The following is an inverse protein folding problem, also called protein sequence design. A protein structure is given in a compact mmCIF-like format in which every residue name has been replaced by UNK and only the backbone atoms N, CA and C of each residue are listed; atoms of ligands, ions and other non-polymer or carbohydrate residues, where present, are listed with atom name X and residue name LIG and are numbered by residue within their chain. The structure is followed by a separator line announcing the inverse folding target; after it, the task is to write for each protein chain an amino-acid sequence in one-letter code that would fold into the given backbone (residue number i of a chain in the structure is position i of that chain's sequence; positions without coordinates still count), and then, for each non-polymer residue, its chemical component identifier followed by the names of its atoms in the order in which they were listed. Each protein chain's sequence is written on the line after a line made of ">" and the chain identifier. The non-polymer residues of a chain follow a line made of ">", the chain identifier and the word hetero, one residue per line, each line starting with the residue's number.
data_IF_591211019445
#
_entry.id   IF_591211019445
#
_cell.length_a   1.000
_cell.length_b   1.000
_cell.length_c   1.000
_cell.angle_alpha   90.00
_cell.angle_beta   90.00
_cell.angle_gamma   90.00
#
_symmetry.space_group_name_H-M   'P 1'
#
loop_
_entity.id
_entity.type
_entity.pdbx_description
1 polymer ?
#
# COMPACT_ATOMS: atom_id res chain seq x y z
N UNK A 1 -26.37 14.28 13.49
CA UNK A 1 -26.87 13.48 11.78
C UNK A 1 -25.30 12.48 11.81
N UNK A 2 -26.31 10.76 12.12
CA UNK A 2 -25.58 9.52 12.15
C UNK A 2 -24.93 9.20 10.30
N UNK A 3 -23.89 8.67 10.92
CA UNK A 3 -23.41 8.37 9.34
C UNK A 3 -24.41 8.13 8.60
N UNK A 4 -25.53 7.58 8.97
CA UNK A 4 -26.08 6.61 7.64
C UNK A 4 -26.75 7.67 6.96
N UNK A 5 -27.25 9.24 7.79
CA UNK A 5 -27.80 10.15 6.75
C UNK A 5 -27.46 10.57 6.03
N UNK A 6 -25.74 11.26 6.50
CA UNK A 6 -24.86 11.56 5.76
C UNK A 6 -24.63 10.42 4.54
N UNK A 7 -24.58 9.36 4.51
CA UNK A 7 -24.37 8.42 3.39
C UNK A 7 -25.62 8.16 2.51
N UNK A 8 -26.50 8.96 2.86
CA UNK A 8 -27.73 8.77 2.19
C UNK A 8 -27.85 10.20 1.52
N UNK A 9 -27.81 11.16 2.03
CA UNK A 9 -28.10 12.58 1.52
C UNK A 9 -26.73 12.51 0.43
N UNK A 10 -25.92 12.27 0.68
CA UNK A 10 -24.60 12.39 -0.26
C UNK A 10 -25.00 11.23 -1.46
N UNK A 11 -25.40 10.13 -1.51
CA UNK A 11 -26.26 9.66 -2.50
C UNK A 11 -27.32 10.07 -3.58
N UNK A 12 -28.12 10.91 -2.36
CA UNK A 12 -29.14 11.51 -3.30
C UNK A 12 -28.46 12.46 -4.23
N UNK A 13 -27.54 13.21 -3.55
CA UNK A 13 -27.07 14.69 -4.69
C UNK A 13 -26.79 13.91 -5.51
N UNK A 14 -25.68 13.00 -5.20
CA UNK A 14 -24.88 12.06 -6.77
C UNK A 14 -26.02 11.97 -7.85
N UNK A 15 -27.48 11.40 -7.22
CA UNK A 15 -27.89 10.81 -7.79
C UNK A 15 -28.88 12.41 -8.33
N UNK A 16 -28.93 13.33 -8.11
CA UNK A 16 -29.66 14.11 -8.71
C UNK A 16 -28.55 15.21 -9.97
N UNK A 17 -27.01 15.37 -9.61
CA UNK A 17 -26.02 15.80 -10.11
C UNK A 17 -25.91 14.53 -11.19
N UNK A 18 -26.12 13.15 -10.92
CA UNK A 18 -26.21 12.53 -12.31
C UNK A 18 -27.33 13.23 -13.55
N UNK A 19 -28.74 13.64 -13.28
CA UNK A 19 -29.24 13.96 -13.95
C UNK A 19 -29.24 15.10 -14.90
N UNK A 20 -28.51 15.72 -14.17
CA UNK A 20 -27.66 17.47 -14.71
C UNK A 20 -26.82 16.60 -16.02
N UNK A 21 -27.00 17.85 -17.16
CA UNK A 21 -26.47 17.48 -18.35
C UNK A 21 -25.88 18.90 -18.67
N UNK A 22 -25.40 19.50 -17.74
CA UNK A 22 -24.56 20.53 -17.53
C UNK A 22 -22.65 19.99 -17.47
N UNK A 23 -22.20 20.82 -18.18
CA UNK A 23 -20.83 20.75 -18.51
C UNK A 23 -19.96 20.79 -17.21
N UNK A 24 -20.76 21.16 -16.12
CA UNK A 24 -20.16 21.74 -14.80
C UNK A 24 -20.66 20.03 -13.67
N UNK A 25 -21.30 19.38 -13.98
CA UNK A 25 -22.01 18.29 -13.31
C UNK A 25 -20.83 17.58 -13.07
N UNK A 26 -19.64 16.97 -13.18
CA UNK A 26 -18.69 16.19 -13.35
C UNK A 26 -17.96 16.98 -12.35
N UNK A 27 -17.62 18.09 -12.49
CA UNK A 27 -16.46 18.73 -11.12
C UNK A 27 -17.68 19.15 -10.01
N UNK A 28 -18.79 19.24 -10.20
CA UNK A 28 -19.66 19.27 -8.48
C UNK A 28 -19.16 17.88 -8.10
N UNK A 29 -19.83 17.00 -9.00
CA UNK A 29 -19.40 15.45 -8.48
C UNK A 29 -18.10 15.16 -7.73
N UNK A 30 -17.15 15.61 -8.10
CA UNK A 30 -16.07 15.50 -7.52
C UNK A 30 -15.67 16.22 -6.32
N UNK A 31 -16.07 17.39 -6.29
CA UNK A 31 -16.18 18.53 -5.31
C UNK A 31 -16.87 17.76 -4.12
N UNK A 32 -18.37 17.15 -4.50
CA UNK A 32 -18.92 16.42 -3.52
C UNK A 32 -18.68 14.79 -2.83
N UNK A 33 -17.69 14.14 -3.78
CA UNK A 33 -16.95 13.06 -3.36
C UNK A 33 -15.56 13.55 -2.32
N UNK A 34 -15.37 14.44 -3.02
CA UNK A 34 -14.21 14.87 -1.58
C UNK A 34 -14.50 15.23 -0.41
N UNK A 35 -15.59 15.78 -0.36
CA UNK A 35 -16.17 16.10 1.04
C UNK A 35 -16.47 15.07 1.84
N UNK A 36 -16.50 13.70 1.52
CA UNK A 36 -16.35 12.38 2.25
C UNK A 36 -15.72 11.50 2.30
N UNK A 37 -14.16 12.46 2.50
CA UNK A 37 -12.78 11.97 2.36
C UNK A 37 -12.24 11.57 3.77
N UNK A 38 -13.21 12.24 4.88
CA UNK A 38 -12.88 11.90 6.40
C UNK A 38 -13.95 10.93 6.96
N UNK A 39 -14.48 10.17 6.29
CA UNK A 39 -15.42 9.55 6.66
C UNK A 39 -15.45 8.15 6.93
N UNK A 40 -15.14 7.67 8.15
CA UNK A 40 -14.32 6.45 8.74
C UNK A 40 -15.87 5.22 9.14
N UNK A 41 -15.56 4.31 8.77
CA UNK A 41 -16.11 2.95 8.91
C UNK A 41 -15.93 2.13 10.01
N UNK A 42 -16.78 1.78 11.75
CA UNK A 42 -16.58 1.52 12.48
C UNK A 42 -16.33 -0.10 12.19
N UNK A 43 -15.24 -0.35 12.69
CA UNK A 43 -15.14 -2.18 12.64
C UNK A 43 -15.11 -3.02 13.81
N UNK A 44 -15.57 -2.10 14.99
CA UNK A 44 -15.68 -2.92 16.46
C UNK A 44 -17.18 -3.26 16.14
N UNK A 45 -17.88 -2.64 15.62
CA UNK A 45 -19.05 -3.68 15.64
C UNK A 45 -19.71 -4.09 14.08
N UNK A 46 -20.08 -5.02 14.23
CA UNK A 46 -20.79 -5.75 12.92
C UNK A 46 -21.60 -5.02 12.12
N UNK A 47 -22.87 -4.31 13.14
CA UNK A 47 -23.63 -3.78 12.29
C UNK A 47 -23.35 -2.40 11.58
N UNK A 48 -22.36 -1.53 12.47
CA UNK A 48 -21.89 -0.45 12.05
C UNK A 48 -21.07 -0.98 10.55
N UNK A 49 -20.32 -1.53 10.89
CA UNK A 49 -19.27 -2.36 9.66
C UNK A 49 -20.52 -2.50 8.26
N UNK A 50 -21.29 -3.26 8.54
CA UNK A 50 -22.13 -3.56 7.23
C UNK A 50 -22.76 -2.75 6.86
N UNK A 51 -23.33 -1.71 7.66
CA UNK A 51 -23.92 0.06 7.20
C UNK A 51 -22.97 0.54 6.50
N UNK A 52 -21.66 0.59 6.85
CA UNK A 52 -20.53 1.25 6.11
C UNK A 52 -20.10 0.29 4.82
N UNK A 53 -20.61 -0.96 4.92
CA UNK A 53 -20.06 -1.17 3.33
C UNK A 53 -20.76 -1.58 2.57
N UNK A 54 -22.79 -1.29 3.30
CA UNK A 54 -23.85 -0.62 2.24
C UNK A 54 -23.40 0.51 1.31
N UNK A 55 -22.78 1.31 1.93
CA UNK A 55 -22.66 2.88 1.43
C UNK A 55 -20.87 3.21 0.69
N UNK A 56 -20.55 1.96 0.72
CA UNK A 56 -19.16 1.41 -0.19
C UNK A 56 -19.55 0.71 -1.24
N UNK A 57 -20.68 -0.34 -1.07
CA UNK A 57 -21.41 -1.04 -2.51
C UNK A 57 -22.13 -0.26 -3.13
N UNK A 58 -22.54 0.96 -3.19
CA UNK A 58 -23.36 1.89 -3.28
C UNK A 58 -21.92 2.78 -4.28
N UNK A 59 -20.98 3.23 -3.97
CA UNK A 59 -20.58 3.80 -4.56
C UNK A 59 -19.54 3.37 -5.65
N UNK A 60 -19.33 1.55 -5.30
CA UNK A 60 -19.20 0.55 -6.48
C UNK A 60 -19.62 0.82 -7.38
N UNK A 61 -21.23 0.47 -7.24
CA UNK A 61 -22.22 0.50 -8.73
C UNK A 61 -21.70 1.92 -8.73
N UNK A 62 -21.63 2.84 -8.31
CA UNK A 62 -21.25 4.16 -9.10
C UNK A 62 -20.02 4.01 -9.66
N UNK A 63 -18.88 3.81 -9.40
CA UNK A 63 -17.74 3.83 -10.17
C UNK A 63 -17.60 2.68 -11.50
N UNK A 64 -18.90 1.89 -11.75
CA UNK A 64 -18.78 1.22 -12.81
C UNK A 64 -20.00 1.41 -13.92
N UNK A 65 -20.72 2.17 -13.04
CA UNK A 65 -22.12 2.93 -14.06
C UNK A 65 -21.33 4.15 -14.83
N UNK A 66 -20.60 4.90 -14.45
CA UNK A 66 -20.27 6.02 -14.56
C UNK A 66 -19.21 5.45 -16.60
N UNK A 67 -18.97 6.85 -17.39
CA UNK A 67 -18.47 7.15 -18.30
C UNK A 67 -16.92 8.31 -17.70
N UNK A 68 -17.14 9.06 -17.03
CA UNK A 68 -16.55 10.32 -16.75
C UNK A 68 -15.29 9.58 -16.10
N UNK A 69 -14.36 10.13 -16.36
CA UNK A 69 -13.00 9.58 -15.99
C UNK A 69 -12.42 10.06 -14.87
N UNK A 70 -12.89 11.61 -14.57
CA UNK A 70 -12.23 11.80 -13.20
C UNK A 70 -13.35 12.05 -11.73
N UNK A 71 -14.58 11.55 -12.19
CA UNK A 71 -15.34 11.11 -11.54
C UNK A 71 -15.25 9.66 -11.09
N UNK A 72 -14.91 8.86 -11.87
CA UNK A 72 -14.40 7.85 -11.35
C UNK A 72 -12.97 7.58 -10.86
N UNK A 73 -12.11 8.63 -10.88
CA UNK A 73 -10.74 8.72 -10.22
C UNK A 73 -11.03 9.12 -8.42
N UNK A 74 -11.98 10.17 -8.32
CA UNK A 74 -12.33 10.33 -7.46
C UNK A 74 -13.09 9.41 -6.75
N UNK A 75 -14.28 8.77 -6.84
CA UNK A 75 -14.69 7.34 -6.33
C UNK A 75 -13.70 6.13 -5.83
N UNK A 76 -12.44 6.24 -6.86
CA UNK A 76 -11.61 5.43 -6.52
C UNK A 76 -10.81 5.57 -5.24
N UNK A 77 -10.48 6.94 -5.55
CA UNK A 77 -9.66 7.98 -4.28
C UNK A 77 -10.00 7.61 -2.97
N UNK A 78 -11.91 8.03 -2.74
CA UNK A 78 -12.81 8.23 -1.77
C UNK A 78 -12.85 6.45 -1.35
N UNK A 79 -12.50 5.63 -2.27
CA UNK A 79 -12.60 4.37 -1.89
C UNK A 79 -11.33 3.65 -0.94
N UNK A 80 -10.11 3.96 -1.31
CA UNK A 80 -8.78 3.72 -0.68
C UNK A 80 -9.14 4.51 0.26
N UNK A 81 -8.99 5.93 0.71
CA UNK A 81 -9.41 6.46 2.00
C UNK A 81 -10.09 6.01 2.99
N UNK A 82 -11.45 5.14 3.03
CA UNK A 82 -12.17 5.00 3.53
C UNK A 82 -11.40 3.52 3.95
N UNK A 83 -11.01 2.57 3.14
CA UNK A 83 -10.68 1.29 3.09
C UNK A 83 -9.29 0.98 3.50
N UNK A 84 -8.57 1.75 3.03
CA UNK A 84 -6.80 1.52 3.75
C UNK A 84 -6.72 1.34 5.44
N UNK A 85 -7.58 2.55 6.11
CA UNK A 85 -7.26 2.26 7.43
C UNK A 85 -8.41 0.96 7.95
N UNK A 86 -9.58 0.75 7.37
CA UNK A 86 -9.87 -0.66 7.90
C UNK A 86 -9.01 -2.15 7.37
N UNK A 87 -8.35 -1.86 6.08
CA UNK A 87 -7.24 -2.72 5.83
C UNK A 87 -6.00 -2.98 7.35
N UNK A 88 -5.93 -1.28 7.68
CA UNK A 88 -4.24 -2.10 8.84
C UNK A 88 -5.12 -2.28 10.10
N UNK A 89 -6.53 -2.70 10.25
CA UNK A 89 -7.51 -3.31 11.57
C UNK A 89 -8.08 -4.62 11.42
N UNK A 90 -8.66 -4.79 10.28
CA UNK A 90 -9.24 -5.81 9.84
C UNK A 90 -8.49 -7.20 10.27
N UNK A 91 -8.89 -8.18 10.97
CA UNK A 91 -8.60 -9.67 11.01
C UNK A 91 -9.84 -10.63 10.49
N UNK A 92 -10.54 -11.02 11.84
CA UNK A 92 -12.03 -12.05 11.25
C UNK A 92 -13.02 -11.30 10.21
N UNK A 93 -12.87 -9.82 10.04
CA UNK A 93 -14.26 -9.60 9.12
C UNK A 93 -13.66 -9.30 7.68
N UNK A 94 -12.61 -9.92 7.50
CA UNK A 94 -12.47 -10.37 6.09
C UNK A 94 -13.52 -11.43 5.69
N UNK A 95 -13.85 -11.84 6.41
CA UNK A 95 -15.49 -12.82 6.20
C UNK A 95 -16.43 -12.48 6.48
N UNK A 96 -16.73 -11.23 6.37
CA UNK A 96 -17.74 -10.81 6.45
C UNK A 96 -18.42 -10.98 4.96
N UNK A 97 -19.66 -11.34 4.52
CA UNK A 97 -20.14 -11.51 3.12
C UNK A 97 -20.38 -10.31 2.45
N UNK A 98 -20.55 -9.13 3.03
CA UNK A 98 -20.84 -7.76 2.32
C UNK A 98 -19.48 -7.33 1.88
N UNK A 99 -18.32 -7.28 2.35
CA UNK A 99 -17.06 -7.50 2.27
C UNK A 99 -16.55 -7.84 1.00
N UNK A 100 -16.94 -9.82 1.31
CA UNK A 100 -16.10 -10.35 0.08
C UNK A 100 -17.18 -9.68 -1.44
N UNK A 101 -18.18 -9.59 -1.22
CA UNK A 101 -19.15 -9.43 -2.34
C UNK A 101 -18.14 -8.07 -3.24
N UNK A 102 -18.50 -6.92 -2.24
CA UNK A 102 -17.82 -5.64 -2.13
C UNK A 102 -16.31 -5.75 -3.07
N UNK A 103 -15.14 -6.47 -2.92
CA UNK A 103 -13.86 -7.08 -3.26
C UNK A 103 -14.25 -7.61 -4.97
N UNK A 104 -15.14 -8.56 -4.92
CA UNK A 104 -15.23 -9.15 -6.19
C UNK A 104 -16.28 -8.72 -7.00
N UNK A 105 -16.81 -7.64 -6.90
CA UNK A 105 -17.84 -6.84 -7.51
C UNK A 105 -16.50 -5.63 -8.39
N UNK A 106 -15.94 -5.17 -7.14
CA UNK A 106 -14.73 -4.26 -7.90
C UNK A 106 -13.30 -4.77 -8.71
N UNK A 107 -13.29 -5.80 -7.98
CA UNK A 107 -11.63 -6.28 -8.61
C UNK A 107 -11.05 -6.61 -9.57
N UNK A 108 -12.10 -7.00 -10.42
CA UNK A 108 -12.05 -7.48 -11.98
C UNK A 108 -12.17 -6.44 -12.69
N UNK A 109 -12.61 -5.82 -12.41
CA UNK A 109 -13.01 -4.11 -13.44
C UNK A 109 -11.62 -3.14 -12.92
N UNK A 110 -11.40 -2.89 -11.78
CA UNK A 110 -10.31 -2.01 -11.46
C UNK A 110 -9.26 -2.52 -11.78
N UNK A 111 -8.95 -3.63 -12.24
CA UNK A 111 -7.66 -4.29 -12.15
C UNK A 111 -7.26 -4.44 -13.68
N UNK A 112 -8.71 -4.63 -14.27
CA UNK A 112 -8.16 -4.28 -16.21
C UNK A 112 -7.70 -2.36 -16.59
N UNK A 113 -8.18 -1.35 -15.21
CA UNK A 113 -7.84 -0.63 -15.34
C UNK A 113 -6.60 0.26 -15.20
N UNK A 114 -5.71 -0.71 -14.46
CA UNK A 114 -4.27 -0.52 -14.55
C UNK A 114 -3.21 -0.69 -15.78
N UNK A 115 -3.72 -1.25 -16.66
CA UNK A 115 -3.39 -1.43 -17.90
C UNK A 115 -3.87 -0.47 -18.80
N UNK A 116 -4.63 0.53 -17.94
CA UNK A 116 -4.97 2.21 -19.00
C UNK A 116 -4.32 3.08 -18.51
N UNK A 117 -3.59 3.78 -19.50
CA UNK A 117 -2.44 4.68 -19.12
C UNK A 117 -3.31 6.21 -18.18
N UNK A 118 -4.23 6.05 -18.09
CA UNK A 118 -5.01 7.56 -17.83
C UNK A 118 -5.38 7.09 -16.29
N UNK A 119 -5.44 5.96 -16.31
CA UNK A 119 -6.61 5.37 -14.83
C UNK A 119 -5.06 4.76 -13.65
N UNK A 120 -3.87 4.58 -14.65
CA UNK A 120 -3.17 3.64 -13.59
C UNK A 120 -2.58 4.35 -12.14
N UNK A 121 -2.73 5.58 -12.19
CA UNK A 121 -2.74 6.47 -10.58
C UNK A 121 -3.91 6.22 -9.59
N UNK A 122 -4.86 6.01 -10.00
CA UNK A 122 -6.16 5.77 -9.44
C UNK A 122 -6.53 4.28 -9.29
N UNK A 123 -6.09 3.56 -10.21
CA UNK A 123 -6.62 2.21 -10.28
C UNK A 123 -6.04 1.36 -8.89
N UNK A 124 -4.37 1.64 -9.13
CA UNK A 124 -3.42 0.70 -8.58
C UNK A 124 -3.28 1.21 -7.30
N UNK A 125 -3.84 2.23 -6.44
CA UNK A 125 -3.87 2.29 -4.79
C UNK A 125 -5.24 1.55 -4.44
N UNK A 126 -7.01 1.56 -5.47
CA UNK A 126 -7.30 0.42 -4.80
C UNK A 126 -7.65 -0.77 -5.31
N UNK A 127 -6.81 -1.32 -6.18
CA UNK A 127 -6.42 -2.74 -6.03
C UNK A 127 -5.99 -3.14 -5.35
N UNK A 128 -4.74 -2.72 -4.92
CA UNK A 128 -3.97 -2.35 -3.68
C UNK A 128 -4.85 -2.96 -2.64
N UNK A 129 -5.84 -1.62 -2.16
CA UNK A 129 -6.28 -1.61 -1.24
C UNK A 129 -7.62 -2.96 -1.36
N UNK A 130 -8.33 -3.14 -2.30
CA UNK A 130 -8.78 -4.38 -2.06
C UNK A 130 -8.49 -5.64 -2.03
N UNK A 131 -6.83 -5.69 -2.03
CA UNK A 131 -6.47 -6.87 -1.83
C UNK A 131 -6.19 -7.13 -0.65
N UNK A 132 -6.03 -5.63 0.05
CA UNK A 132 -5.22 -6.01 2.05
C UNK A 132 -6.56 -6.17 1.98
N UNK A 133 -8.29 -5.95 2.18
CA UNK A 133 -9.14 -6.28 2.67
C UNK A 133 -9.90 -7.66 2.06
N UNK A 134 -9.12 -8.15 1.32
CA UNK A 134 -9.45 -9.71 0.85
C UNK A 134 -9.01 -10.35 1.45
N UNK A 135 -9.85 -11.67 1.64
CA UNK A 135 -9.81 -13.13 2.49
C UNK A 135 -8.66 -13.19 1.62
N UNK A 136 -7.45 -14.39 2.75
CA UNK A 136 -6.47 -14.96 2.75
C UNK A 136 -6.57 -15.62 1.01
N UNK A 137 -7.68 -16.54 0.73
CA UNK A 137 -7.81 -17.64 -0.12
C UNK A 137 -7.95 -16.40 -1.49
N UNK A 138 -8.35 -15.29 -1.79
CA UNK A 138 -8.76 -14.14 -2.86
C UNK A 138 -7.32 -13.87 -3.05
N UNK A 139 -7.26 -13.25 -1.51
CA UNK A 139 -5.76 -12.38 -1.78
C UNK A 139 -4.61 -13.56 -2.70
N UNK A 140 -4.42 -14.95 -2.28
CA UNK A 140 -3.21 -15.38 -2.73
C UNK A 140 -3.49 -15.96 -4.26
N UNK A 141 -4.78 -16.16 -5.07
CA UNK A 141 -5.16 -16.16 -6.16
C UNK A 141 -5.16 -15.03 -6.78
N UNK A 142 -4.68 -13.90 -6.24
CA UNK A 142 -4.79 -12.56 -7.24
C UNK A 142 -3.38 -11.68 -7.14
N UNK A 143 -2.91 -11.84 -6.54
CA UNK A 143 -1.69 -10.59 -5.80
C UNK A 143 -0.40 -11.06 -6.34
N UNK A 144 0.01 -12.27 -7.19
CA UNK A 144 0.58 -12.39 -7.78
C UNK A 144 0.66 -11.80 -9.48
N UNK A 145 -0.28 -11.68 -9.78
CA UNK A 145 -0.23 -10.95 -11.03
C UNK A 145 -0.04 -9.61 -10.66
N UNK A 146 -0.88 -9.21 -9.89
CA UNK A 146 -0.68 -7.62 -9.67
C UNK A 146 0.53 -7.06 -9.53
N UNK A 147 1.60 -8.04 -8.29
CA UNK A 147 2.50 -7.81 -7.84
C UNK A 147 3.58 -8.12 -9.17
N UNK A 148 3.60 -8.64 -10.22
CA UNK A 148 4.10 -8.54 -11.44
C UNK A 148 3.79 -7.31 -12.19
N UNK A 149 2.46 -6.72 -12.07
CA UNK A 149 2.39 -5.39 -12.67
C UNK A 149 2.96 -4.27 -11.85
N UNK A 150 2.98 -4.33 -10.27
CA UNK A 150 3.69 -3.52 -9.58
C UNK A 150 5.38 -3.46 -9.98
N UNK A 151 5.97 -4.29 -10.40
CA UNK A 151 7.27 -4.96 -10.41
C UNK A 151 7.78 -4.11 -11.45
N UNK A 152 6.90 -4.49 -12.73
CA UNK A 152 7.69 -3.70 -13.88
C UNK A 152 7.32 -2.39 -14.28
N UNK A 153 6.59 -1.72 -13.31
CA UNK A 153 6.48 -0.14 -13.08
C UNK A 153 7.48 0.24 -11.91
N UNK A 154 8.29 -0.26 -11.49
CA UNK A 154 9.01 0.36 -10.20
C UNK A 154 10.30 1.10 -11.20
N UNK A 155 10.34 0.89 -12.49
CA UNK A 155 11.29 1.25 -13.41
C UNK A 155 10.94 2.97 -14.26
N UNK A 156 9.53 2.49 -14.01
CA UNK A 156 9.12 3.85 -14.77
C UNK A 156 9.19 5.07 -15.02
N UNK A 157 9.34 5.69 -16.17
CA UNK A 157 10.02 7.52 -16.03
C UNK A 157 8.94 7.98 -15.24
N UNK A 158 7.43 7.73 -15.56
CA UNK A 158 6.29 8.67 -14.64
C UNK A 158 6.99 8.12 -13.48
N UNK A 159 7.54 8.90 -12.73
CA UNK A 159 7.83 9.17 -11.03
C UNK A 159 6.76 8.73 -10.57
N UNK A 160 5.36 9.37 -10.54
CA UNK A 160 3.84 8.99 -9.77
C UNK A 160 3.63 7.99 -9.83
N UNK A 161 3.68 7.13 -11.28
CA UNK A 161 3.72 5.78 -11.53
C UNK A 161 4.31 4.87 -11.00
N UNK A 162 5.40 5.11 -10.27
CA UNK A 162 7.10 3.89 -9.70
C UNK A 162 6.49 4.32 -8.53
N UNK A 163 5.93 5.75 -7.95
CA UNK A 163 5.72 5.48 -6.81
C UNK A 163 4.55 4.84 -6.50
N UNK A 164 3.20 4.97 -7.01
CA UNK A 164 2.16 4.00 -6.77
C UNK A 164 2.53 3.03 -6.78
N UNK A 165 3.39 2.31 -7.97
CA UNK A 165 3.70 1.07 -7.65
C UNK A 165 4.33 0.40 -6.32
N UNK A 166 5.41 1.29 -6.16
CA UNK A 166 6.20 0.56 -5.17
C UNK A 166 5.61 0.88 -3.85
N UNK A 167 4.27 1.85 -3.73
CA UNK A 167 3.76 2.14 -2.35
C UNK A 167 2.51 0.58 -2.28
N UNK A 168 2.17 0.24 -3.82
CA UNK A 168 1.21 -1.02 -3.65
C UNK A 168 2.38 -1.76 -3.52
N UNK A 169 3.38 -2.50 -4.04
CA UNK A 169 4.47 -3.43 -3.63
C UNK A 169 4.02 -3.50 -2.22
N UNK A 170 4.87 -2.30 -1.24
CA UNK A 170 5.00 -2.13 0.27
C UNK A 170 3.63 -2.62 1.16
N UNK A 171 2.67 -2.42 0.21
CA UNK A 171 1.23 -2.76 1.25
C UNK A 171 1.10 -4.20 0.88
N UNK A 172 1.50 -5.26 -0.21
CA UNK A 172 0.69 -6.15 -0.48
C UNK A 172 2.37 -7.16 0.17
N UNK A 173 2.92 -6.98 0.27
CA UNK A 173 4.19 -7.66 0.65
C UNK A 173 3.55 -7.91 2.26
N UNK A 174 3.47 -6.38 2.80
CA UNK A 174 2.82 -7.01 4.20
C UNK A 174 2.06 -7.34 4.55
N UNK A 175 0.85 -7.93 3.61
CA UNK A 175 -0.50 -8.52 3.47
C UNK A 175 0.66 -9.67 3.59
N UNK A 176 0.89 -10.33 2.67
CA UNK A 176 1.79 -11.61 2.39
C UNK A 176 2.33 -12.37 3.62
N UNK A 177 3.04 -11.37 3.66
CA UNK A 177 4.56 -11.15 5.18
C UNK A 177 3.89 -11.87 6.54
N UNK A 178 3.25 -10.23 7.07
CA UNK A 178 2.75 -10.49 8.09
C UNK A 178 1.06 -10.94 8.28
N UNK A 179 0.38 -10.53 7.17
CA UNK A 179 -1.03 -11.28 7.72
C UNK A 179 -0.98 -12.67 7.44
N UNK A 180 -0.76 -12.94 6.49
CA UNK A 180 -1.05 -14.36 5.51
C UNK A 180 0.10 -15.30 5.77
N UNK A 181 0.97 -15.45 6.64
CA UNK A 181 2.41 -15.77 7.44
C UNK A 181 2.86 -16.45 5.86
N UNK A 182 3.33 -15.86 4.58
CA UNK A 182 3.55 -16.28 3.50
C UNK A 182 2.89 -17.51 3.04
N UNK A 183 3.04 -18.10 2.02
CA UNK A 183 2.78 -19.77 1.70
C UNK A 183 3.86 -20.44 1.90
N UNK A 184 4.19 -21.31 0.71
CA UNK A 184 5.00 -22.41 1.18
C UNK A 184 6.15 -21.51 0.77
N UNK A 185 7.25 -22.77 1.62
CA UNK A 185 8.86 -22.29 1.29
C UNK A 185 9.45 -21.92 -0.26
N UNK A 186 8.86 -22.95 -0.78
CA UNK A 186 9.42 -22.57 -2.12
C UNK A 186 9.02 -21.38 -2.90
N UNK A 187 7.69 -21.53 -3.18
CA UNK A 187 6.92 -20.31 -3.43
C UNK A 187 7.36 -18.91 -2.95
N UNK A 188 7.20 -19.02 -1.81
CA UNK A 188 7.75 -17.52 -1.13
C UNK A 188 9.06 -17.16 -2.06
N UNK A 189 10.28 -17.79 -1.50
CA UNK A 189 11.49 -17.71 -1.62
C UNK A 189 11.48 -17.27 -3.77
N UNK A 190 11.18 -17.77 -4.24
CA UNK A 190 10.85 -17.30 -5.61
C UNK A 190 10.11 -15.99 -6.11
N UNK A 191 9.41 -15.73 -4.86
CA UNK A 191 8.41 -14.24 -5.39
C UNK A 191 9.34 -13.39 -4.63
N UNK A 192 10.04 -13.66 -3.27
CA UNK A 192 11.37 -12.66 -2.69
C UNK A 192 12.77 -12.85 -3.59
N UNK A 193 12.62 -13.32 -4.49
CA UNK A 193 14.32 -13.49 -5.18
C UNK A 193 13.16 -12.34 -6.58
N UNK A 194 12.60 -12.18 -7.20
CA UNK A 194 11.96 -11.54 -8.05
C UNK A 194 11.57 -9.97 -7.52
N UNK A 195 10.99 -9.85 -6.35
CA UNK A 195 10.47 -8.90 -5.55
C UNK A 195 12.25 -8.18 -5.12
N UNK A 196 13.20 -8.68 -4.78
CA UNK A 196 14.30 -8.32 -4.30
C UNK A 196 15.28 -7.82 -5.37
N UNK A 197 15.38 -8.66 -6.53
CA UNK A 197 16.15 -8.91 -7.56
C UNK A 197 15.87 -6.91 -8.16
N UNK A 198 14.41 -6.87 -8.37
CA UNK A 198 13.61 -5.36 -8.91
C UNK A 198 14.27 -4.08 -7.69
N UNK A 199 13.83 -4.60 -6.77
CA UNK A 199 14.22 -3.24 -5.32
C UNK A 199 15.89 -3.13 -5.42
N UNK A 200 16.62 -3.91 -5.65
CA UNK A 200 18.22 -4.32 -5.17
C UNK A 200 18.63 -5.17 -5.92
N UNK A 201 18.77 -4.62 -7.71
CA UNK A 201 19.67 -5.15 -8.36
C UNK A 201 20.94 -5.58 -8.46
N UNK A 202 21.08 -6.71 -8.50
CA UNK A 202 22.64 -7.24 -7.99
C UNK A 202 23.74 -6.70 -9.06
N UNK A 203 24.77 -5.75 -8.58
CA UNK A 203 25.55 -4.95 -9.56
C UNK A 203 25.79 -3.51 -9.76
N UNK A 204 24.16 -3.40 -9.28
CA UNK A 204 23.74 -1.96 -9.62
C UNK A 204 23.90 -0.83 -8.44
N UNK A 205 24.35 0.31 -8.50
CA UNK A 205 25.02 1.31 -7.56
C UNK A 205 23.70 1.99 -6.54
N UNK A 206 22.88 1.79 -7.13
CA UNK A 206 21.54 1.97 -6.69
C UNK A 206 20.34 1.47 -6.50
N UNK A 207 19.36 1.56 -5.66
CA UNK A 207 18.25 1.11 -5.33
C UNK A 207 17.29 1.26 -6.62
N UNK A 208 15.87 0.69 -6.48
CA UNK A 208 14.97 1.46 -7.36
C UNK A 208 13.34 1.31 -6.76
N UNK A 209 12.71 2.50 -6.99
CA UNK A 209 13.33 3.23 -7.48
C UNK A 209 14.04 4.70 -6.88
N UNK A 210 14.74 5.13 -7.44
CA UNK A 210 15.62 5.90 -6.98
C UNK A 210 15.44 7.14 -5.89
N UNK A 211 14.39 8.07 -6.72
CA UNK A 211 13.12 9.21 -5.82
C UNK A 211 12.68 8.24 -4.59
N UNK A 212 12.78 6.96 -4.12
CA UNK A 212 11.88 6.45 -3.09
C UNK A 212 12.45 6.99 -1.71
N UNK A 213 11.96 7.49 -0.94
CA UNK A 213 12.08 7.45 0.54
C UNK A 213 12.85 6.08 1.08
N UNK A 214 14.31 6.11 1.80
CA UNK A 214 14.93 4.76 1.33
C UNK A 214 14.46 3.93 2.55
N UNK A 215 13.09 4.83 3.68
CA UNK A 215 12.70 3.94 4.76
C UNK A 215 11.50 2.83 4.20
N UNK A 216 10.87 2.76 2.96
CA UNK A 216 10.30 2.09 2.47
C UNK A 216 11.09 0.79 2.48
N UNK A 217 12.87 0.67 1.52
CA UNK A 217 13.21 -0.49 1.53
C UNK A 217 13.80 -1.12 2.91
N UNK A 218 14.06 -0.61 3.75
CA UNK A 218 14.04 -0.91 5.24
C UNK A 218 12.89 -1.85 5.93
N UNK A 219 11.90 -1.06 5.67
CA UNK A 219 10.59 -1.55 6.07
C UNK A 219 10.31 -2.61 5.56
N UNK A 220 10.48 -2.55 3.95
CA UNK A 220 10.58 -4.47 3.29
C UNK A 220 11.38 -5.27 3.68
N UNK A 221 12.47 -5.00 3.69
CA UNK A 221 13.23 -6.30 4.70
C UNK A 221 12.76 -6.28 5.62
N UNK A 222 12.50 -5.24 6.51
CA UNK A 222 11.79 -5.85 8.26
C UNK A 222 10.80 -7.03 7.57
N UNK A 223 9.84 -6.34 6.91
CA UNK A 223 8.72 -7.58 6.65
C UNK A 223 8.93 -8.91 5.93
N UNK A 224 10.18 -8.94 5.72
CA UNK A 224 10.72 -10.16 5.12
C UNK A 224 11.50 -11.03 5.98
N UNK A 225 12.28 -10.59 6.73
CA UNK A 225 12.56 -10.86 8.08
C UNK A 225 12.10 -11.47 8.82
N UNK A 226 10.39 -11.26 9.44
CA UNK A 226 9.35 -11.60 10.52
C UNK A 226 9.53 -13.09 10.17
N UNK A 227 9.40 -13.51 8.65
CA UNK A 227 9.20 -15.17 8.62
C UNK A 227 10.40 -15.95 7.55
N UNK A 228 11.33 -15.04 7.09
CA UNK A 228 12.27 -15.37 6.17
C UNK A 228 13.70 -14.66 7.03
N UNK A 229 14.37 -14.69 8.16
CA UNK A 229 15.18 -14.11 8.73
C UNK A 229 16.78 -14.58 7.75
N UNK A 230 16.71 -15.56 7.98
CA UNK A 230 18.02 -16.46 6.83
C UNK A 230 18.33 -15.75 5.56
N UNK A 231 16.72 -15.68 4.76
CA UNK A 231 16.57 -15.04 3.39
C UNK A 231 16.85 -13.49 3.68
N UNK A 232 16.37 -12.61 4.52
CA UNK A 232 16.96 -11.47 4.31
C UNK A 232 18.20 -11.01 4.45
N UNK A 233 18.77 -11.90 5.51
CA UNK A 233 20.04 -11.45 5.97
C UNK A 233 21.01 -12.00 4.81
N UNK A 234 20.91 -13.38 4.21
CA UNK A 234 22.16 -14.24 3.02
C UNK A 234 21.60 -13.46 1.55
N UNK A 235 20.83 -13.18 1.24
CA UNK A 235 20.32 -12.44 0.10
C UNK A 235 20.42 -11.42 -0.15
N UNK A 236 20.14 -10.30 1.04
CA UNK A 236 19.31 -8.78 0.85
C UNK A 236 20.46 -8.37 1.68
N UNK A 237 20.83 -8.50 3.17
CA UNK A 237 21.42 -7.36 4.09
C UNK A 237 23.01 -7.60 3.50
N UNK A 238 23.43 -8.91 3.24
CA UNK A 238 24.89 -9.12 3.22
C UNK A 238 25.22 -8.45 1.45
N UNK A 239 24.49 -8.85 0.64
CA UNK A 239 24.37 -8.30 -0.25
C UNK A 239 24.51 -6.53 -0.66
N UNK A 240 23.61 -6.13 0.23
CA UNK A 240 23.69 -4.43 0.30
C UNK A 240 24.60 -4.32 0.82
N UNK A 241 25.43 -4.92 2.15
CA UNK A 241 26.56 -4.39 2.83
C UNK A 241 28.06 -4.86 1.98
N UNK A 242 27.56 -5.85 0.67
CA UNK A 242 29.07 -6.39 0.37
C UNK A 242 29.64 -7.10 0.73
N UNK A 243 29.07 -7.95 1.90
CA UNK A 243 30.06 -9.33 2.81
C UNK A 243 31.00 -9.88 2.29
N UNK A 244 29.71 -10.44 1.10
CA UNK A 244 30.41 -11.56 0.38
C UNK A 244 31.33 -11.38 -1.15
N UNK A 245 31.35 -10.06 -1.73
CA UNK A 245 32.00 -9.32 -2.67
C UNK A 245 33.37 -8.92 -2.43
N UNK A 246 34.09 -10.33 -2.36
CA UNK A 246 35.79 -9.43 -1.39
C UNK A 246 36.86 -9.02 -3.22
N UNK A 247 36.11 -8.97 -4.18
CA UNK A 247 36.75 -8.45 -4.63
C UNK A 247 36.13 -6.74 -5.40
N UNK A 248 35.06 -6.53 -5.10
CA UNK A 248 34.08 -5.19 -5.17
C UNK A 248 34.88 -4.11 -4.15
N UNK A 249 35.93 -3.51 -4.57
CA UNK A 249 36.33 -1.81 -4.23
C UNK A 249 35.63 -1.11 -4.24
N UNK A 250 33.79 -0.98 -4.41
CA UNK A 250 33.62 0.28 -5.40
C UNK A 250 32.22 0.43 -3.58
N UNK A 251 32.06 1.08 -2.87
CA UNK A 251 30.94 0.93 -2.16
C UNK A 251 29.95 1.74 -2.78
N UNK A 252 28.72 1.38 -2.04
CA UNK A 252 27.79 1.85 -2.06
C UNK A 252 26.69 2.57 -1.45
N UNK A 253 27.03 3.74 -0.90
CA UNK A 253 26.61 4.05 0.24
C UNK A 253 25.15 4.34 0.30
N UNK A 254 24.57 4.13 -0.34
CA UNK A 254 22.67 4.21 -0.57
C UNK A 254 22.24 2.98 0.25
N UNK A 255 22.76 2.16 -0.88
CA UNK A 255 22.69 0.30 -0.44
C UNK A 255 23.04 -0.32 0.98
N UNK A 256 24.14 0.45 1.35
CA UNK A 256 24.56 -0.07 2.48
C UNK A 256 23.87 0.93 3.87
N UNK A 257 23.13 1.93 3.36
CA UNK A 257 22.65 2.82 4.22
C UNK A 257 20.89 1.83 4.18
N UNK A 258 20.66 1.40 3.50
CA UNK A 258 19.51 0.40 3.55
C UNK A 258 19.84 -0.56 4.35
N UNK A 259 21.05 -1.43 4.18
CA UNK A 259 21.76 -2.39 4.82
C UNK A 259 21.53 -2.28 6.22
N UNK A 260 22.59 -1.18 6.69
CA UNK A 260 22.60 -1.04 7.95
C UNK A 260 21.63 -1.03 8.86
N UNK A 261 20.47 0.29 8.10
CA UNK A 261 19.66 0.10 9.23
C UNK A 261 17.82 -0.66 8.95
N UNK A 262 18.24 -1.70 8.05
CA UNK A 262 17.47 -2.92 8.29
C UNK A 262 17.80 -3.55 9.09
N UNK A 263 19.34 -3.91 8.98
CA UNK A 263 19.94 -4.65 10.53
C UNK A 263 19.91 -4.07 11.55
N UNK A 264 20.03 -2.79 11.97
CA UNK A 264 19.27 -1.97 13.12
C UNK A 264 18.17 -2.75 13.60
N UNK A 265 16.91 -2.15 12.70
CA UNK A 265 15.60 -2.31 13.00
C UNK A 265 15.22 -3.76 13.24
N UNK A 266 15.73 -4.90 12.55
CA UNK A 266 15.60 -6.39 13.21
C UNK A 266 16.67 -6.75 14.24
N UNK A 267 17.70 -6.36 14.83
CA UNK A 267 18.54 -6.48 16.17
C UNK A 267 17.81 -5.92 17.16
N UNK A 268 17.56 -4.59 16.69
CA UNK A 268 16.41 -4.05 17.97
C UNK A 268 15.13 -4.47 18.24
N UNK A 269 14.34 -4.82 17.13
CA UNK A 269 13.17 -5.88 17.26
C UNK A 269 13.14 -7.31 17.84
N UNK A 270 14.55 -7.71 17.53
CA UNK A 270 14.64 -9.21 18.21
C UNK A 270 14.98 -9.28 19.86
N UNK A 271 15.60 -8.08 19.93
CA UNK A 271 16.01 -7.61 21.75
C UNK A 271 14.83 -7.24 22.55
N UNK A 272 13.82 -6.33 21.72
CA UNK A 272 12.92 -6.08 22.27
C UNK A 272 11.65 -6.94 22.49
N UNK A 273 11.48 -8.07 21.59
CA UNK A 273 10.27 -8.94 21.58
C UNK A 273 9.27 -7.91 20.94
N UNK A 274 9.58 -6.96 19.89
CA UNK A 274 8.57 -6.23 19.64
C UNK A 274 7.60 -6.85 18.72
N UNK A 275 6.36 -6.39 18.83
CA UNK A 275 5.46 -7.15 18.12
C UNK A 275 5.35 -7.02 16.28
N UNK A 276 5.18 -7.70 15.41
CA UNK A 276 4.80 -7.43 14.16
C UNK A 276 4.56 -6.35 13.77
N UNK A 277 5.39 -5.59 12.37
CA UNK A 277 5.62 -4.77 12.00
C UNK A 277 3.94 -4.04 11.48
N UNK A 278 3.26 -2.57 11.49
CA UNK A 278 2.08 -2.51 11.20
C UNK A 278 1.81 -2.09 9.66
N UNK A 279 0.81 -1.85 9.33
CA UNK A 279 0.34 -2.05 8.02
C UNK A 279 0.57 -0.33 7.85
N UNK A 280 1.69 -0.61 6.34
CA UNK A 280 1.60 1.11 6.11
C UNK A 280 0.59 2.05 5.32
N UNK A 281 0.59 3.03 6.16
CA UNK A 281 -0.31 3.96 6.15
C UNK A 281 0.01 4.63 4.70
N UNK A 282 -0.73 5.70 4.02
CA UNK A 282 -0.73 6.58 2.92
C UNK A 282 0.36 7.12 3.16
N UNK A 283 1.23 7.96 2.36
CA UNK A 283 2.44 8.85 2.42
C UNK A 283 1.82 10.22 2.02
N UNK A 284 1.34 11.00 3.02
CA UNK A 284 0.73 12.51 2.61
C UNK A 284 1.59 13.28 1.65
N UNK A 285 1.24 14.02 0.85
CA UNK A 285 1.70 14.75 0.54
C UNK A 285 2.90 15.12 1.27
N UNK A 286 4.53 15.64 0.61
CA UNK A 286 5.27 16.41 1.44
C UNK A 286 5.17 17.45 1.78
N UNK A 287 4.42 17.77 2.87
CA UNK A 287 3.60 19.30 2.73
C UNK A 287 4.71 19.56 4.50
N UNK A 288 5.18 20.77 4.22
CA UNK A 288 5.66 21.55 5.69
C UNK A 288 4.65 21.53 6.41
N UNK A 289 5.09 21.36 8.11
CA UNK A 289 4.21 21.71 8.64
C UNK A 289 3.26 20.79 9.42
N UNK A 290 3.49 20.76 10.71
CA UNK A 290 2.63 20.09 12.19
C UNK A 290 2.63 18.40 12.05
N UNK A 291 3.70 17.88 12.53
CA UNK A 291 3.48 16.44 13.13
C UNK A 291 2.62 16.74 14.60
N UNK A 292 1.32 16.08 14.91
CA UNK A 292 0.83 15.42 15.62
C UNK A 292 1.87 14.48 16.03
N UNK A 293 2.33 14.31 17.68
CA UNK A 293 3.31 13.48 18.21
C UNK A 293 2.68 12.34 18.55
N UNK A 294 2.51 11.25 17.43
CA UNK A 294 2.50 9.76 18.32
C UNK A 294 3.67 9.72 18.76
N UNK A 295 4.20 9.24 19.70
CA UNK A 295 5.69 8.69 19.90
C UNK A 295 5.66 7.74 18.86
N UNK A 296 7.25 8.92 18.54
CA UNK A 296 7.92 8.60 17.07
C UNK A 296 9.09 7.10 17.09
N UNK A 297 8.77 6.19 17.06
CA UNK A 297 10.12 5.07 17.04
C UNK A 297 11.24 6.04 16.12
N UNK A 298 12.16 6.29 17.45
CA UNK A 298 13.38 7.07 16.75
C UNK A 298 13.73 5.99 15.67
N UNK A 299 13.24 5.97 13.85
CA UNK A 299 14.05 5.80 13.43
C UNK A 299 15.49 6.37 13.01
N UNK A 300 16.58 6.31 12.91
CA UNK A 300 17.75 7.07 12.67
C UNK A 300 17.26 7.41 11.44
N UNK A 301 17.53 8.54 11.55
CA UNK A 301 17.08 9.98 10.59
C UNK A 301 18.12 10.11 9.89
N UNK A 302 19.28 10.79 10.49
CA UNK A 302 20.38 11.61 10.41
C UNK A 302 21.63 10.33 10.25
N UNK A 303 22.87 11.03 9.39
CA UNK A 303 23.81 10.25 9.29
C UNK A 303 24.69 10.27 10.56
N UNK A 304 25.33 8.64 10.99
CA UNK A 304 26.00 9.10 12.33
C UNK A 304 26.97 9.56 12.09
N UNK A 305 27.41 10.92 12.97
CA UNK A 305 28.47 11.82 12.98
C UNK A 305 29.34 11.88 14.49
N UNK A 306 30.48 11.47 14.41
CA UNK A 306 31.28 11.52 15.59
C UNK A 306 30.87 12.67 16.25
N UNK A 307 30.02 13.49 16.20
CA UNK A 307 29.70 14.46 17.51
C UNK A 307 28.17 13.23 18.39
N UNK A 308 27.67 12.27 17.81
CA UNK A 308 26.63 11.50 19.15
C UNK A 308 27.24 10.88 19.54
N UNK A 309 28.92 10.55 19.93
CA UNK A 309 29.54 9.63 20.20
C UNK A 309 29.89 9.98 21.88
N UNK A 310 29.19 11.24 22.32
CA UNK A 310 30.10 11.92 23.84
C UNK A 310 28.94 11.87 24.58
#
# INVERSE_FOLDING_TARGET
>A
MGHSELSRTFMTHITEFKKDVSQSAPQQIVALIMSMKFLRINSSQIEDFENGLKFLDDLASLLLELKDKDVKHAIMGLLVEILLPVAAQIKRETNIPALISLVQKLYVTTNDMTSKKHHKLAAFPLVTCLLCVSQKHFFLANWVQFLNVCLSHLKNKDTQVARVALESLYRLLWVYMIRNNADGNAATRSRLDSICGSLFPKGNRYIVPRDAPLNIFVKIIHFISQQKLDYAFKEIIFDLLCVNNRTQRSLYAERMNVGIRALMVIADGLQQKDDPPAMPKSMGPSASGTVQKTKRKQYITRPLTNEISK
#
